data_IF_865719406112
#
_entry.id   IF_865719406112
#
_cell.length_a   1.000
_cell.length_b   1.000
_cell.length_c   1.000
_cell.angle_alpha   90.00
_cell.angle_beta   90.00
_cell.angle_gamma   90.00
#
_symmetry.space_group_name_H-M   'P 1'
#
loop_
_entity.id
_entity.type
_entity.pdbx_description
1 polymer ?
#
# COMPACT_ATOMS: atom_id res chain seq x y z
N UNK A 1 -39.40 3.83 9.67
CA UNK A 1 -38.86 2.96 9.02
C UNK A 1 -37.90 4.22 8.47
N UNK A 2 -36.59 4.52 9.14
CA UNK A 2 -35.64 5.73 8.83
C UNK A 2 -35.47 5.18 7.71
N UNK A 3 -35.19 6.03 6.22
CA UNK A 3 -35.02 5.71 4.77
C UNK A 3 -33.44 5.22 5.14
N UNK A 4 -33.13 3.40 4.39
CA UNK A 4 -31.73 3.37 4.31
C UNK A 4 -31.18 4.39 3.79
N UNK A 5 -29.94 4.48 4.66
CA UNK A 5 -29.15 5.90 3.98
C UNK A 5 -28.33 5.15 2.72
N UNK A 6 -28.73 5.15 1.74
CA UNK A 6 -27.72 4.80 0.32
C UNK A 6 -26.55 5.00 0.58
N UNK A 7 -25.71 3.93 0.54
CA UNK A 7 -24.12 4.08 0.50
C UNK A 7 -23.81 4.63 -0.88
N UNK A 8 -22.78 6.42 -0.69
CA UNK A 8 -22.13 6.29 -2.12
C UNK A 8 -21.28 5.12 -2.04
N UNK A 9 -21.94 5.00 -3.93
CA UNK A 9 -21.04 3.82 -4.84
C UNK A 9 -20.00 4.95 -5.57
N UNK A 10 -19.11 4.43 -5.98
CA UNK A 10 -18.33 5.46 -7.50
C UNK A 10 -18.91 5.51 -8.45
N UNK A 11 -18.49 7.05 -8.91
CA UNK A 11 -19.91 7.33 -10.57
C UNK A 11 -19.37 7.06 -11.39
N UNK A 12 -18.38 6.13 -11.66
CA UNK A 12 -18.04 4.96 -12.77
C UNK A 12 -17.17 3.74 -12.30
N UNK A 13 -16.74 2.96 -13.60
CA UNK A 13 -16.23 1.60 -13.44
C UNK A 13 -14.48 1.97 -14.14
N UNK A 14 -13.76 3.24 -14.21
CA UNK A 14 -13.28 4.19 -14.78
C UNK A 14 -12.48 4.24 -12.94
N UNK A 15 -13.45 4.65 -12.27
CA UNK A 15 -13.07 5.41 -11.00
C UNK A 15 -12.90 4.50 -10.01
N UNK A 16 -13.41 3.80 -10.30
CA UNK A 16 -13.63 2.46 -9.58
C UNK A 16 -12.14 1.36 -9.82
N UNK A 17 -11.81 1.35 -10.45
CA UNK A 17 -10.39 0.90 -11.35
C UNK A 17 -9.15 1.77 -10.80
N UNK A 18 -9.09 3.05 -10.87
CA UNK A 18 -8.05 3.81 -10.79
C UNK A 18 -8.21 4.42 -9.29
N UNK A 19 -8.80 4.03 -8.24
CA UNK A 19 -9.11 3.89 -7.14
C UNK A 19 -8.15 2.75 -6.70
N UNK A 20 -8.78 1.58 -7.10
CA UNK A 20 -8.51 0.34 -6.63
C UNK A 20 -6.77 -0.32 -6.85
N UNK A 21 -6.51 0.23 -8.66
CA UNK A 21 -5.40 0.54 -8.85
C UNK A 21 -4.01 1.59 -8.10
N UNK A 22 -4.83 2.79 -7.38
CA UNK A 22 -4.20 3.73 -6.59
C UNK A 22 -3.46 3.06 -5.10
N UNK A 23 -4.84 2.26 -4.73
CA UNK A 23 -4.72 1.73 -3.74
C UNK A 23 -3.52 0.50 -3.56
N UNK A 24 -3.40 -0.35 -5.03
CA UNK A 24 -2.05 -0.81 -5.08
C UNK A 24 -0.93 -0.68 -5.23
N UNK A 25 -0.95 0.03 -5.78
CA UNK A 25 0.44 0.83 -6.06
C UNK A 25 1.14 1.84 -5.23
N UNK A 26 1.94 1.29 -3.85
CA UNK A 26 1.88 1.68 -2.87
C UNK A 26 3.77 1.95 -3.31
N UNK A 27 3.83 2.31 -1.91
CA UNK A 27 5.59 2.95 -1.96
C UNK A 27 6.16 1.31 -1.63
N UNK A 28 5.40 -0.04 -1.13
CA UNK A 28 5.99 -1.29 -1.69
C UNK A 28 6.41 -1.80 -2.80
N UNK A 29 5.27 -1.04 -3.98
CA UNK A 29 6.14 -1.44 -5.25
C UNK A 29 7.82 -0.47 -5.82
N UNK A 30 7.56 0.73 -5.49
CA UNK A 30 8.76 1.19 -5.57
C UNK A 30 10.27 0.80 -4.31
N UNK A 31 9.64 0.42 -3.28
CA UNK A 31 10.83 -0.26 -2.43
C UNK A 31 11.51 -1.38 -1.77
N UNK A 32 9.82 -1.87 -1.39
CA UNK A 32 9.99 -3.09 -0.93
C UNK A 32 10.36 -4.08 -1.82
N UNK A 33 9.27 -4.33 -3.11
CA UNK A 33 9.68 -4.66 -4.50
C UNK A 33 11.28 -4.78 -5.02
N UNK A 34 11.87 -3.79 -5.37
CA UNK A 34 13.41 -4.05 -6.30
C UNK A 34 14.12 -4.10 -4.72
N UNK A 35 13.70 -3.88 -3.59
CA UNK A 35 15.10 -4.29 -2.62
C UNK A 35 14.92 -6.01 -2.93
N UNK A 36 13.53 -6.49 -2.62
CA UNK A 36 13.93 -8.13 -2.10
C UNK A 36 14.06 -8.76 -3.66
N UNK A 37 13.79 -7.81 -4.91
CA UNK A 37 14.27 -8.45 -6.22
C UNK A 37 15.67 -8.41 -6.21
N UNK A 38 16.43 -8.00 -5.83
CA UNK A 38 17.78 -7.23 -5.38
C UNK A 38 18.25 -8.40 -4.62
N UNK A 39 17.87 -8.57 -3.63
CA UNK A 39 18.23 -9.29 -2.77
C UNK A 39 18.71 -11.32 -3.21
N UNK A 40 17.36 -11.28 -3.78
CA UNK A 40 17.14 -12.75 -4.34
C UNK A 40 17.20 -13.48 -5.39
N UNK A 41 18.05 -12.70 -6.55
CA UNK A 41 17.77 -13.08 -7.38
C UNK A 41 17.34 -12.77 -8.93
N UNK A 42 16.95 -11.43 -8.72
CA UNK A 42 16.46 -10.10 -9.89
C UNK A 42 15.40 -11.07 -10.69
N UNK A 43 15.67 -11.44 -11.71
CA UNK A 43 14.89 -11.80 -13.06
C UNK A 43 13.79 -13.72 -12.24
N UNK A 44 15.06 -14.28 -11.30
CA UNK A 44 13.95 -15.29 -11.17
C UNK A 44 13.36 -15.15 -10.15
N UNK A 45 13.64 -14.09 -9.12
CA UNK A 45 12.68 -13.75 -8.52
C UNK A 45 11.36 -13.38 -8.99
N UNK A 46 11.34 -12.51 -10.14
CA UNK A 46 10.26 -12.01 -10.68
C UNK A 46 9.58 -12.66 -11.37
N UNK A 47 10.06 -13.64 -11.85
CA UNK A 47 9.44 -15.13 -12.67
C UNK A 47 8.50 -15.67 -11.40
N UNK A 48 9.16 -16.10 -9.95
CA UNK A 48 8.60 -16.65 -9.07
C UNK A 48 7.21 -15.84 -8.73
N UNK A 49 7.30 -14.11 -8.68
CA UNK A 49 6.52 -13.75 -7.82
C UNK A 49 5.21 -13.82 -8.83
N UNK A 50 5.17 -13.49 -10.30
CA UNK A 50 4.04 -13.87 -11.11
C UNK A 50 3.92 -15.00 -11.30
N UNK A 51 4.05 -15.78 -11.19
CA UNK A 51 3.36 -17.18 -10.77
C UNK A 51 2.88 -17.40 -9.35
N UNK A 52 3.34 -16.52 -8.06
CA UNK A 52 2.43 -17.04 -7.33
C UNK A 52 1.22 -15.65 -7.18
N UNK A 53 1.43 -14.35 -7.88
CA UNK A 53 0.77 -13.47 -8.37
C UNK A 53 -0.69 -14.25 -9.35
N UNK A 54 -0.60 -14.90 -10.08
CA UNK A 54 -1.53 -15.69 -9.86
C UNK A 54 -2.25 -17.00 -9.74
N UNK A 55 -1.36 -17.59 -9.22
CA UNK A 55 -1.44 -18.87 -8.12
C UNK A 55 -2.42 -18.30 -6.67
N UNK A 56 -2.15 -17.15 -6.36
CA UNK A 56 -2.72 -17.09 -4.92
C UNK A 56 -2.87 -15.65 -4.67
N UNK A 57 -2.84 -14.34 -5.37
CA UNK A 57 -2.87 -12.88 -5.36
C UNK A 57 -4.17 -12.91 -5.87
N UNK A 58 -4.43 -13.47 -7.61
CA UNK A 58 -5.54 -13.46 -7.95
C UNK A 58 -6.83 -14.01 -7.74
N UNK A 59 -6.85 -15.03 -7.32
CA UNK A 59 -7.66 -16.15 -5.88
C UNK A 59 -8.18 -15.29 -5.29
N UNK A 60 -7.01 -14.75 -3.78
CA UNK A 60 -7.46 -13.86 -2.96
C UNK A 60 -8.11 -12.30 -3.15
N UNK A 61 -8.17 -11.81 -4.37
CA UNK A 61 -8.50 -10.73 -4.51
C UNK A 61 -10.01 -10.87 -5.10
N UNK A 62 -10.29 -11.76 -5.66
CA UNK A 62 -11.75 -12.32 -6.28
C UNK A 62 -12.51 -12.43 -5.57
N UNK A 63 -12.04 -13.34 -4.19
CA UNK A 63 -12.85 -13.80 -3.02
C UNK A 63 -13.17 -12.32 -2.32
N UNK A 64 -12.27 -11.15 -2.17
CA UNK A 64 -12.54 -10.14 -1.01
C UNK A 64 -13.07 -9.52 -2.50
N UNK A 65 -13.19 -9.56 -3.35
CA UNK A 65 -14.17 -8.19 -4.25
C UNK A 65 -15.29 -8.82 -4.03
N UNK A 66 -15.56 -10.33 -4.53
CA UNK A 66 -16.91 -10.57 -4.18
C UNK A 66 -17.21 -10.84 -2.87
N UNK A 67 -16.88 -10.92 -1.97
CA UNK A 67 -17.31 -10.51 -0.29
C UNK A 67 -18.10 -9.03 -0.46
N UNK A 68 -17.32 -8.32 -0.75
CA UNK A 68 -17.59 -6.84 -0.67
C UNK A 68 -18.82 -6.32 -1.89
N UNK A 69 -18.79 -7.07 -2.63
CA UNK A 69 -19.77 -6.59 -3.62
C UNK A 69 -20.89 -7.59 -3.02
N UNK A 70 -21.07 -8.78 -2.68
CA UNK A 70 -22.07 -9.17 -2.36
C UNK A 70 -22.62 -8.78 -0.69
N UNK A 71 -21.62 -8.51 -0.50
CA UNK A 71 -22.35 -7.75 1.09
C UNK A 71 -22.37 -6.65 1.51
N UNK A 72 -22.26 -6.13 0.28
CA UNK A 72 -22.85 -4.06 0.05
C UNK A 72 -22.50 -3.55 1.23
N UNK A 73 -21.30 -3.75 1.89
CA UNK A 73 -20.85 -2.99 3.16
C UNK A 73 -19.47 -3.07 3.94
N UNK A 74 -18.90 -2.84 4.66
CA UNK A 74 -17.52 -2.46 5.04
C UNK A 74 -17.60 -3.86 5.61
N UNK A 75 -16.26 -4.08 5.47
CA UNK A 75 -15.79 -5.78 6.25
C UNK A 75 -16.66 -6.23 7.17
N UNK A 76 -17.19 -6.08 8.48
CA UNK A 76 -17.33 -6.37 9.25
C UNK A 76 -18.75 -6.63 8.65
N UNK A 77 -19.61 -5.67 8.13
CA UNK A 77 -21.10 -5.53 7.68
C UNK A 77 -21.06 -6.68 6.57
N UNK A 78 -20.45 -6.71 5.70
CA UNK A 78 -19.97 -7.31 4.81
C UNK A 78 -20.30 -9.54 5.09
N UNK A 79 -19.14 -9.38 6.03
CA UNK A 79 -19.00 -10.91 7.01
C UNK A 79 -20.72 -11.04 7.40
N UNK A 80 -21.04 -10.41 8.05
CA UNK A 80 -22.46 -10.52 8.80
C UNK A 80 -23.81 -11.04 7.42
N UNK A 81 -23.59 -9.84 6.73
CA UNK A 81 -24.91 -10.50 5.64
C UNK A 81 -24.53 -11.78 5.42
N UNK A 82 -23.33 -12.23 4.77
CA UNK A 82 -23.13 -13.32 3.90
C UNK A 82 -22.81 -14.61 5.29
N UNK A 83 -22.54 -14.14 6.38
CA UNK A 83 -22.34 -15.53 7.27
C UNK A 83 -23.49 -16.91 7.72
N UNK A 84 -23.43 -17.32 7.62
CA UNK A 84 -24.50 -18.74 8.16
C UNK A 84 -25.18 -17.95 9.61
N UNK A 85 -26.06 -18.01 10.16
CA UNK A 85 -26.82 -17.71 11.10
C UNK A 85 -26.23 -18.39 12.30
N UNK A 86 -25.67 -17.99 13.73
CA UNK A 86 -25.15 -18.10 14.63
C UNK A 86 -23.27 -18.24 14.39
N UNK A 87 -23.07 -17.91 13.00
CA UNK A 87 -21.67 -17.93 13.13
C UNK A 87 -21.19 -16.79 13.61
N UNK A 88 -19.61 -16.64 13.62
CA UNK A 88 -19.07 -15.51 14.08
C UNK A 88 -17.56 -14.67 13.31
N UNK A 89 -18.03 -15.21 11.51
CA UNK A 89 -17.24 -14.45 10.45
C UNK A 89 -16.58 -12.92 11.09
N UNK A 90 -18.03 -12.57 10.98
CA UNK A 90 -18.42 -11.23 11.16
C UNK A 90 -16.81 -10.32 12.29
N UNK A 91 -16.44 -11.15 13.30
CA UNK A 91 -15.62 -10.90 13.93
C UNK A 91 -14.32 -10.45 13.44
N UNK A 92 -14.13 -11.04 12.28
CA UNK A 92 -12.70 -10.79 11.53
C UNK A 92 -12.96 -9.38 10.62
N UNK A 93 -13.92 -8.96 10.79
CA UNK A 93 -13.94 -7.41 10.31
C UNK A 93 -13.75 -6.45 11.26
N UNK A 94 -13.47 -6.65 12.55
CA UNK A 94 -12.81 -6.10 13.27
C UNK A 94 -11.27 -6.10 13.03
N UNK A 95 -10.31 -7.41 12.90
CA UNK A 95 -8.84 -7.39 12.47
C UNK A 95 -8.90 -6.76 11.35
N UNK A 96 -9.59 -6.88 10.49
CA UNK A 96 -9.72 -6.04 9.06
C UNK A 96 -9.17 -4.39 9.30
N UNK A 97 -10.33 -4.14 10.23
CA UNK A 97 -10.16 -2.57 10.85
C UNK A 97 -8.92 -1.84 11.92
N UNK A 98 -8.37 -2.78 12.48
CA UNK A 98 -7.18 -2.44 13.35
C UNK A 98 -5.86 -2.68 12.45
N UNK A 99 -5.94 -3.89 11.30
CA UNK A 99 -4.96 -4.32 10.58
C UNK A 99 -4.76 -2.62 9.81
N UNK A 100 -5.61 -2.27 9.53
CA UNK A 100 -5.74 -0.45 8.55
C UNK A 100 -5.60 0.51 9.31
N UNK A 101 -5.76 0.02 10.70
CA UNK A 101 -5.03 1.56 11.52
C UNK A 101 -4.00 1.28 12.03
N UNK A 102 -3.51 0.29 12.03
CA UNK A 102 -1.97 -0.29 12.03
C UNK A 102 -0.96 -0.21 10.56
N UNK A 103 -1.60 -0.42 9.86
CA UNK A 103 -0.88 0.49 8.39
C UNK A 103 -0.97 1.44 8.64
N UNK A 104 -1.79 2.17 8.58
CA UNK A 104 -2.06 3.86 8.35
C UNK A 104 -0.50 4.24 9.86
N UNK A 105 -0.45 4.22 10.92
CA UNK A 105 0.53 4.29 11.92
C UNK A 105 1.87 4.62 11.32
N UNK A 106 2.14 3.77 10.35
CA UNK A 106 3.56 4.01 9.83
C UNK A 106 3.63 4.43 8.11
N UNK A 107 2.80 4.45 7.66
CA UNK A 107 2.26 4.59 6.19
C UNK A 107 2.26 6.06 5.85
N UNK A 108 1.83 6.20 7.18
CA UNK A 108 1.39 8.40 7.14
C UNK A 108 2.52 8.93 7.45
N UNK A 109 3.73 8.86 8.03
CA UNK A 109 5.04 8.65 8.34
C UNK A 109 5.90 8.39 7.69
N UNK A 110 5.91 7.28 6.83
CA UNK A 110 6.78 7.10 5.40
C UNK A 110 6.38 8.40 4.28
N UNK A 111 5.10 8.02 4.09
CA UNK A 111 4.43 8.97 3.56
C UNK A 111 4.57 10.28 2.91
N UNK A 112 4.99 10.73 4.32
CA UNK A 112 5.72 12.25 4.99
C UNK A 112 7.08 12.63 4.78
N UNK A 113 7.59 11.72 4.93
CA UNK A 113 9.02 11.68 4.00
C UNK A 113 9.40 11.49 3.12
N UNK A 114 8.26 11.04 1.92
CA UNK A 114 8.29 11.56 0.44
C UNK A 114 7.49 13.09 0.40
N UNK A 115 6.99 13.47 1.21
CA UNK A 115 6.90 14.85 0.69
C UNK A 115 8.01 15.90 1.26
N UNK A 116 8.55 15.37 2.16
CA UNK A 116 9.33 16.53 2.47
C UNK A 116 10.72 15.97 1.55
N UNK A 117 10.99 15.11 1.13
CA UNK A 117 11.75 15.24 0.21
C UNK A 117 11.47 15.43 -1.08
N UNK A 118 10.61 16.12 -1.81
CA UNK A 118 9.54 16.60 -3.02
C UNK A 118 9.94 18.21 -2.44
N UNK A 119 9.68 18.85 -1.34
CA UNK A 119 9.71 19.72 -1.09
C UNK A 119 11.31 20.02 -0.88
N UNK A 120 11.92 19.51 -0.90
CA UNK A 120 13.55 19.34 -0.67
C UNK A 120 14.65 20.06 -1.55
N UNK A 121 14.10 18.75 -2.87
CA UNK A 121 14.14 18.89 -3.94
C UNK A 121 13.40 19.93 -5.05
N UNK A 122 12.50 20.57 -5.44
CA UNK A 122 12.35 21.48 -5.26
C UNK A 122 12.53 22.82 -4.95
N UNK A 123 12.95 22.71 -3.59
CA UNK A 123 13.31 24.15 -3.03
C UNK A 123 14.96 24.25 -3.58
N UNK A 124 15.69 22.90 -3.96
CA UNK A 124 16.61 23.00 -4.26
C UNK A 124 18.10 22.37 -2.99
N UNK A 125 17.64 21.75 -1.88
CA UNK A 125 18.60 21.75 -0.60
C UNK A 125 19.09 20.85 -0.75
N UNK A 126 19.29 19.90 -1.63
CA UNK A 126 20.06 19.06 -2.69
C UNK A 126 21.17 19.32 -3.48
N UNK A 127 21.34 20.70 -3.79
CA UNK A 127 22.16 21.85 -5.03
C UNK A 127 23.43 21.89 -4.62
N UNK A 128 24.39 20.90 -5.29
CA UNK A 128 25.68 21.48 -4.61
C UNK A 128 26.24 20.32 -3.74
N UNK A 129 25.52 19.52 -2.77
CA UNK A 129 25.93 18.41 -2.02
C UNK A 129 26.67 17.54 -2.32
N UNK A 130 27.66 17.73 -1.31
CA UNK A 130 28.56 16.19 -1.70
C UNK A 130 27.56 14.54 -1.19
N UNK A 131 27.78 13.27 -2.02
CA UNK A 131 27.14 12.60 -1.41
C UNK A 131 26.76 12.16 0.06
N UNK A 132 28.19 12.21 0.90
CA UNK A 132 28.11 12.05 2.14
C UNK A 132 27.44 12.86 2.55
N UNK A 133 27.29 14.82 2.23
CA UNK A 133 26.45 15.47 2.53
C UNK A 133 24.56 15.48 2.37
N UNK A 134 24.30 14.40 1.11
CA UNK A 134 23.31 14.37 0.59
C UNK A 134 22.38 12.78 1.41
N UNK A 135 23.67 12.19 1.75
CA UNK A 135 23.59 10.71 2.49
C UNK A 135 22.96 11.07 4.15
N UNK A 136 23.41 12.42 4.48
CA UNK A 136 23.37 12.89 5.57
C UNK A 136 21.86 13.17 6.31
N UNK A 137 20.98 13.87 5.44
CA UNK A 137 19.97 14.12 5.53
C UNK A 137 18.79 13.45 5.87
N UNK A 138 18.92 12.25 5.33
CA UNK A 138 18.06 11.43 5.60
C UNK A 138 17.80 11.04 7.69
N UNK A 139 19.63 10.98 7.72
CA UNK A 139 19.91 11.18 9.20
C UNK A 139 19.16 12.24 10.15
N UNK A 140 19.41 13.71 9.68
CA UNK A 140 19.08 14.66 10.05
C UNK A 140 17.40 14.37 10.40
N UNK A 141 16.47 14.30 8.90
CA UNK A 141 15.32 14.58 9.46
C UNK A 141 14.96 13.41 10.54
N UNK A 142 15.43 12.11 10.48
CA UNK A 142 14.94 11.37 11.38
C UNK A 142 15.15 11.87 12.89
N UNK A 143 16.67 12.57 12.94
CA UNK A 143 17.01 13.23 14.22
C UNK A 143 15.45 14.03 14.55
N UNK A 144 15.08 14.63 13.71
CA UNK A 144 14.15 15.82 14.16
C UNK A 144 12.57 15.53 14.48
N UNK A 145 12.12 15.79 15.78
CA UNK A 145 11.08 15.15 16.27
C UNK A 145 9.99 15.68 15.20
N UNK A 146 9.96 17.20 15.76
CA UNK A 146 9.24 18.02 14.87
C UNK A 146 8.76 18.17 13.79
N UNK A 147 9.86 17.41 12.61
CA UNK A 147 10.12 17.70 11.49
C UNK A 147 9.09 16.91 10.92
N UNK A 148 9.30 15.12 11.64
CA UNK A 148 9.25 13.85 11.88
C UNK A 148 7.20 13.97 11.67
N UNK A 149 7.20 14.63 12.90
CA UNK A 149 5.14 14.77 13.49
C UNK A 149 5.03 15.57 12.27
N UNK A 150 5.32 16.72 11.78
CA UNK A 150 4.80 17.71 10.81
C UNK A 150 4.35 17.28 10.04
N UNK A 151 5.51 16.79 9.17
CA UNK A 151 4.92 15.65 7.71
C UNK A 151 4.02 14.59 7.74
N UNK A 152 3.88 13.75 8.89
CA UNK A 152 3.10 13.18 9.27
C UNK A 152 1.62 13.52 9.30
N UNK A 153 1.89 14.93 9.68
CA UNK A 153 0.15 15.37 10.39
C UNK A 153 -0.13 15.72 9.35
N UNK A 154 0.45 16.18 8.31
CA UNK A 154 0.47 17.26 7.02
C UNK A 154 -0.47 15.96 6.35
N UNK A 155 -0.23 14.24 5.91
CA UNK A 155 -0.46 14.04 5.17
C UNK A 155 -1.93 13.23 5.98
N UNK A 156 -1.37 12.99 6.97
CA UNK A 156 -2.99 12.69 7.68
C UNK A 156 -4.30 13.57 7.71
N UNK A 157 -3.73 14.82 8.09
CA UNK A 157 -4.64 15.69 7.94
C UNK A 157 -5.34 15.95 6.39
N UNK A 158 -4.49 16.08 5.46
CA UNK A 158 -4.48 16.29 3.76
C UNK A 158 -5.77 14.85 3.24
N UNK A 159 -5.35 14.09 4.08
CA UNK A 159 -6.12 12.97 3.65
C UNK A 159 -7.44 12.21 4.11
N UNK A 160 -7.46 13.19 5.73
CA UNK A 160 -8.71 12.97 6.01
C UNK A 160 -9.97 14.10 5.57
N UNK A 161 -9.22 15.23 4.75
CA UNK A 161 -10.02 16.44 4.31
C UNK A 161 -10.63 16.24 3.47
N UNK A 162 -9.28 14.97 2.29
CA UNK A 162 -10.26 14.57 0.82
C UNK A 162 -11.26 13.73 1.44
N UNK A 163 -11.15 12.94 2.15
CA UNK A 163 -12.20 11.97 2.61
C UNK A 163 -13.44 12.54 3.05
N UNK A 164 -13.28 13.75 3.63
CA UNK A 164 -14.95 14.39 4.28
C UNK A 164 -15.36 14.78 3.04
N UNK A 165 -14.89 14.90 1.83
CA UNK A 165 -15.72 15.24 0.67
C UNK A 165 -16.60 14.43 0.16
N UNK A 166 -16.28 13.06 0.87
CA UNK A 166 -17.69 12.21 0.33
C UNK A 166 -16.44 11.24 -0.93
N UNK A 167 -16.89 10.25 -1.27
CA UNK A 167 -16.36 9.38 -2.11
C UNK A 167 -15.90 9.73 -3.63
N UNK A 168 -17.25 10.22 -4.15
CA UNK A 168 -17.63 10.58 -5.27
C UNK A 168 -16.38 12.09 -5.68
N UNK A 169 -17.06 13.18 -4.97
CA UNK A 169 -16.35 14.39 -4.81
C UNK A 169 -14.93 14.85 -4.30
N UNK A 170 -14.70 13.85 -3.43
CA UNK A 170 -13.13 13.45 -2.65
C UNK A 170 -12.66 12.47 -3.19
N UNK A 171 -12.66 11.66 -2.91
CA UNK A 171 -11.54 9.63 -3.26
C UNK A 171 -11.67 9.63 -4.61
N UNK A 172 -12.75 9.67 -5.16
CA UNK A 172 -12.79 9.15 -6.79
C UNK A 172 -12.01 10.37 -7.58
N UNK A 173 -12.42 11.99 -7.41
CA UNK A 173 -12.27 12.68 -8.05
C UNK A 173 -10.52 13.15 -7.92
N UNK A 174 -10.27 12.71 -6.90
CA UNK A 174 -8.72 13.21 -6.18
C UNK A 174 -7.86 12.05 -6.87
N UNK A 175 -7.91 10.80 -6.68
CA UNK A 175 -7.67 9.51 -6.75
C UNK A 175 -7.79 9.21 -8.67
N UNK A 176 -8.83 9.88 -9.55
CA UNK A 176 -8.61 9.73 -10.99
C UNK A 176 -6.93 10.65 -11.49
N UNK A 177 -7.36 11.91 -10.83
CA UNK A 177 -6.69 12.88 -11.54
C UNK A 177 -4.90 12.64 -10.85
N UNK A 178 -4.68 12.09 -9.56
CA UNK A 178 -3.37 11.72 -8.69
C UNK A 178 -2.85 10.27 -9.81
N UNK A 179 -3.66 9.00 -10.36
CA UNK A 179 -2.99 8.05 -10.87
C UNK A 179 -2.84 8.25 -12.33
N UNK A 180 -3.58 9.50 -13.32
CA UNK A 180 -3.51 10.40 -14.22
C UNK A 180 -1.99 10.41 -13.97
N UNK A 181 -2.20 11.42 -13.26
CA UNK A 181 -0.72 12.34 -13.47
C UNK A 181 0.28 11.07 -12.71
N UNK A 182 0.08 10.12 -12.15
CA UNK A 182 1.43 9.09 -11.55
C UNK A 182 1.81 8.45 -12.91
N UNK A 183 0.48 8.04 -13.81
CA UNK A 183 1.01 7.29 -14.88
C UNK A 183 1.38 8.23 -15.92
N UNK A 184 1.62 9.18 -16.30
CA UNK A 184 2.38 10.38 -16.80
C UNK A 184 3.79 10.51 -16.32
N UNK A 185 3.98 10.82 -15.21
CA UNK A 185 5.51 10.41 -14.54
C UNK A 185 6.00 9.57 -14.48
N UNK A 186 5.65 8.20 -14.04
CA UNK A 186 5.88 7.28 -14.34
C UNK A 186 7.08 7.14 -15.98
N UNK A 187 5.63 7.13 -17.04
CA UNK A 187 6.32 7.21 -18.16
C UNK A 187 7.29 8.08 -18.82
N UNK A 188 7.26 9.03 -18.15
CA UNK A 188 8.50 10.03 -18.02
C UNK A 188 9.62 9.67 -17.60
N UNK A 189 9.48 9.56 -16.59
CA UNK A 189 10.28 8.79 -15.70
C UNK A 189 11.67 7.04 -16.05
N UNK A 190 10.59 6.26 -16.74
CA UNK A 190 11.08 5.36 -17.70
C UNK A 190 11.65 5.69 -18.55
N UNK A 191 11.11 6.81 -19.53
CA UNK A 191 11.79 6.65 -20.81
C UNK A 191 13.41 7.55 -20.57
N UNK A 192 13.44 8.47 -19.72
CA UNK A 192 14.49 9.04 -18.97
C UNK A 192 15.55 7.77 -18.59
N UNK A 193 14.99 7.17 -17.94
CA UNK A 193 15.72 5.90 -17.68
C UNK A 193 16.76 4.94 -18.79
N UNK A 194 15.82 4.80 -19.94
CA UNK A 194 16.37 4.37 -21.06
C UNK A 194 17.30 4.87 -21.67
N UNK A 195 17.37 6.60 -21.26
CA UNK A 195 18.93 6.99 -21.65
C UNK A 195 20.00 6.91 -21.33
N UNK A 196 19.96 6.56 -19.83
CA UNK A 196 21.09 6.05 -18.89
C UNK A 196 21.93 5.03 -19.51
N UNK A 197 23.17 4.88 -19.23
CA UNK A 197 24.13 3.84 -19.99
C UNK A 197 24.02 2.49 -19.40
N UNK A 198 23.19 1.58 -19.88
CA UNK A 198 22.71 -0.13 -19.33
C UNK A 198 21.56 -0.77 -20.04
N UNK A 199 22.39 -1.85 -20.82
CA UNK A 199 21.63 -2.64 -21.27
C UNK A 199 20.23 -3.78 -20.65
N UNK A 200 19.94 -3.40 -19.64
CA UNK A 200 18.50 -4.10 -18.78
C UNK A 200 17.24 -4.25 -18.82
N UNK A 201 16.80 -3.45 -19.97
CA UNK A 201 15.68 -2.59 -20.48
C UNK A 201 14.83 -2.95 -20.82
N UNK A 202 14.61 -4.46 -21.49
CA UNK A 202 13.39 -5.11 -22.48
C UNK A 202 12.14 -5.90 -22.29
N UNK A 203 11.59 -6.04 -20.82
CA UNK A 203 10.47 -7.04 -20.70
C UNK A 203 9.79 -6.16 -19.51
N UNK A 204 8.57 -5.72 -19.90
CA UNK A 204 7.17 -6.28 -18.46
C UNK A 204 5.70 -5.48 -18.88
N UNK A 205 4.87 -6.08 -18.33
CA UNK A 205 3.41 -5.62 -17.96
C UNK A 205 2.93 -5.50 -16.90
N UNK A 206 2.08 -4.50 -16.57
CA UNK A 206 1.33 -3.55 -16.21
C UNK A 206 0.77 -3.43 -14.95
N UNK A 207 0.90 -4.37 -14.06
CA UNK A 207 1.00 -3.96 -12.27
C UNK A 207 2.29 -4.67 -11.66
N UNK A 208 2.70 -5.15 -12.44
CA UNK A 208 4.28 -5.82 -12.62
C UNK A 208 4.92 -4.57 -13.37
N UNK A 209 4.34 -3.96 -14.17
CA UNK A 209 4.92 -2.79 -14.78
C UNK A 209 5.03 -1.54 -13.87
N UNK A 210 4.65 -1.21 -12.82
CA UNK A 210 5.01 -0.28 -11.38
C UNK A 210 6.11 -0.77 -10.92
N UNK A 211 5.96 -2.15 -10.28
CA UNK A 211 6.76 -2.59 -9.89
C UNK A 211 8.31 -2.83 -10.60
N UNK A 212 8.38 -3.40 -11.51
CA UNK A 212 9.22 -3.15 -12.96
C UNK A 212 10.02 -2.10 -13.53
N UNK A 213 8.67 -0.89 -13.26
CA UNK A 213 9.38 0.05 -14.21
C UNK A 213 9.97 0.88 -12.57
N UNK A 214 9.62 0.97 -11.66
CA UNK A 214 10.20 1.07 -10.42
C UNK A 214 11.95 0.56 -10.28
N UNK A 215 12.09 -0.53 -10.74
CA UNK A 215 13.36 -1.36 -11.08
C UNK A 215 14.04 -1.29 -12.01
N UNK A 216 13.20 -0.72 -12.93
CA UNK A 216 14.23 0.08 -13.87
C UNK A 216 14.59 1.61 -14.22
N UNK A 217 13.78 1.98 -13.16
CA UNK A 217 14.49 3.20 -12.61
C UNK A 217 15.48 2.85 -11.98
N UNK A 218 15.24 2.52 -11.07
CA UNK A 218 16.18 2.32 -9.71
C UNK A 218 17.70 1.13 -10.34
N UNK A 219 17.01 0.47 -10.85
CA UNK A 219 18.81 -0.66 -10.98
C UNK A 219 19.48 -0.38 -12.07
N UNK A 220 18.91 0.76 -12.90
CA UNK A 220 20.11 1.47 -13.69
C UNK A 220 21.09 2.03 -13.01
N UNK A 221 20.26 3.22 -12.36
CA UNK A 221 20.90 4.13 -11.49
C UNK A 221 21.82 3.35 -10.36
N UNK A 222 21.39 2.38 -9.71
CA UNK A 222 22.27 1.71 -9.12
C UNK A 222 23.24 1.47 -9.36
N UNK A 223 22.86 1.13 -10.57
CA UNK A 223 24.57 -0.34 -11.16
C UNK A 223 25.70 0.97 -11.83
N UNK A 224 25.31 2.10 -12.55
CA UNK A 224 25.28 3.17 -12.63
C UNK A 224 26.56 3.76 -12.04
N UNK A 225 25.72 4.20 -10.86
CA UNK A 225 26.91 5.07 -9.38
C UNK A 225 27.23 3.53 -8.41
N UNK A 226 27.52 1.99 -8.57
CA UNK A 226 28.07 1.18 -7.58
C UNK A 226 27.70 1.03 -6.22
N UNK A 227 26.05 1.59 -6.53
CA UNK A 227 25.59 1.05 -5.15
C UNK A 227 24.66 -0.05 -5.23
N UNK A 228 24.73 -0.75 -3.98
CA UNK A 228 24.05 -1.77 -3.68
C UNK A 228 22.58 -1.79 -4.10
N UNK A 229 21.54 -2.43 -4.38
CA UNK A 229 19.94 -2.02 -4.94
C UNK A 229 19.57 -2.88 -3.37
N UNK A 230 20.06 -3.28 -2.11
CA UNK A 230 19.30 -4.01 -1.07
C UNK A 230 19.62 -3.45 0.26
N UNK A 231 19.98 -1.96 0.03
CA UNK A 231 19.97 -0.98 1.42
C UNK A 231 18.44 -0.69 2.24
N UNK A 232 17.21 -1.41 1.18
CA UNK A 232 16.01 -1.02 2.46
C UNK A 232 15.68 0.72 2.04
N UNK A 233 15.18 0.74 3.11
CA UNK A 233 14.28 2.44 3.21
C UNK A 233 15.83 3.53 2.60
N UNK A 234 16.84 3.34 3.24
CA UNK A 234 17.74 3.67 2.56
C UNK A 234 18.54 3.79 0.94
N UNK A 235 17.88 2.91 0.35
CA UNK A 235 17.52 2.48 -1.24
C UNK A 235 17.18 4.28 -1.67
N UNK A 236 15.68 4.48 -1.36
CA UNK A 236 14.77 5.63 -1.83
C UNK A 236 15.47 6.91 -1.05
N UNK A 237 15.97 6.67 0.15
CA UNK A 237 15.88 8.40 0.86
C UNK A 237 17.85 9.02 0.87
N UNK A 238 18.46 7.63 0.27
CA UNK A 238 19.95 7.85 0.76
C UNK A 238 20.21 7.82 -1.19
N UNK A 239 20.34 6.60 -1.10
CA UNK A 239 20.85 5.84 -2.80
C UNK A 239 20.28 7.05 -3.91
N UNK A 240 18.76 6.80 -4.02
CA UNK A 240 18.65 7.96 -5.19
C UNK A 240 18.61 9.21 -5.03
N UNK A 241 18.66 10.02 -3.77
CA UNK A 241 19.15 11.56 -3.77
C UNK A 241 20.68 11.18 -4.34
N UNK A 242 21.49 11.03 -3.80
CA UNK A 242 22.81 10.78 -4.66
C UNK A 242 22.96 10.60 -5.91
N UNK A 243 21.86 9.78 -6.49
CA UNK A 243 22.15 9.34 -8.19
C UNK A 243 21.40 10.75 -8.75
N UNK A 244 20.54 11.25 -8.42
CA UNK A 244 20.20 12.71 -8.71
C UNK A 244 21.13 14.07 -8.05
N UNK A 245 21.48 13.93 -7.31
CA UNK A 245 22.91 15.29 -6.82
C UNK A 245 23.76 14.93 -8.05
N UNK A 246 23.93 13.58 -8.38
CA UNK A 246 25.16 13.47 -9.27
C UNK A 246 24.79 13.80 -10.61
N UNK A 247 23.60 13.60 -11.30
CA UNK A 247 23.66 14.02 -12.81
C UNK A 247 22.51 15.48 -13.20
N UNK A 248 22.98 15.30 -14.55
CA UNK A 248 22.72 16.88 -15.33
C UNK A 248 20.89 16.68 -15.25
N UNK A 249 20.50 18.18 -14.56
CA UNK A 249 19.25 18.09 -13.88
C UNK A 249 18.28 17.73 -12.96
N UNK A 250 19.54 16.77 -11.75
CA UNK A 250 18.93 15.77 -10.85
C UNK A 250 18.19 16.69 -9.93
N UNK A 251 17.96 18.30 -9.50
CA UNK A 251 16.83 18.63 -8.87
C UNK A 251 15.90 18.51 -9.84
N UNK A 252 15.38 18.49 -11.32
CA UNK A 252 14.07 18.36 -11.41
C UNK A 252 13.79 16.90 -11.64
N UNK A 253 14.97 15.83 -11.99
CA UNK A 253 14.42 14.39 -11.96
C UNK A 253 14.17 14.13 -10.73
N UNK A 254 14.56 14.20 -9.57
CA UNK A 254 14.30 14.31 -8.10
C UNK A 254 12.78 14.62 -7.25
N UNK A 255 13.09 16.23 -8.09
CA UNK A 255 11.53 16.36 -7.66
C UNK A 255 10.50 15.84 -8.15
N UNK A 256 10.17 15.43 -9.66
CA UNK A 256 9.48 14.45 -10.62
C UNK A 256 9.32 12.50 -9.65
N UNK A 257 10.40 12.78 -9.19
CA UNK A 257 10.44 11.44 -8.60
C UNK A 257 9.85 11.21 -7.31
N UNK A 258 10.16 12.41 -6.40
CA UNK A 258 9.49 12.13 -5.22
C UNK A 258 7.71 12.96 -4.52
N UNK A 259 7.32 13.60 -6.21
CA UNK A 259 6.26 13.58 -6.43
C UNK A 259 5.66 12.57 -7.00
N UNK A 260 6.09 11.58 -7.72
CA UNK A 260 5.89 10.92 -8.23
C UNK A 260 5.42 9.32 -6.96
N UNK A 261 6.32 9.21 -6.16
CA UNK A 261 6.11 8.54 -5.09
C UNK A 261 5.41 9.32 -3.51
N UNK A 262 5.14 10.65 -3.41
CA UNK A 262 4.12 11.34 -2.78
C UNK A 262 2.38 10.85 -3.26
N UNK A 263 2.62 10.86 -4.54
CA UNK A 263 0.77 10.64 -5.41
C UNK A 263 1.06 9.17 -4.87
N UNK A 264 1.91 8.21 -4.83
CA UNK A 264 1.64 6.64 -5.13
C UNK A 264 1.45 6.30 -3.76
N UNK A 265 1.94 7.01 -2.78
CA UNK A 265 1.45 6.71 -1.27
C UNK A 265 0.61 7.45 -0.56
N UNK A 266 0.02 8.87 -1.34
CA UNK A 266 -1.53 9.24 -0.88
C UNK A 266 -2.35 8.64 -1.57
N UNK A 267 -2.31 7.92 -2.59
CA UNK A 267 -3.46 7.30 -3.08
C UNK A 267 -3.85 6.64 -2.31
N UNK A 268 -3.21 5.52 -1.69
CA UNK A 268 -2.83 4.17 -0.57
C UNK A 268 -3.59 5.28 0.73
N UNK A 269 -2.97 5.76 1.53
CA UNK A 269 -3.48 6.57 2.29
C UNK A 269 -5.04 6.79 1.95
N UNK A 270 -5.53 7.89 1.11
CA UNK A 270 -6.96 8.39 1.21
C UNK A 270 -7.90 6.77 0.94
N UNK A 271 -7.59 5.88 0.58
CA UNK A 271 -8.23 4.57 0.13
C UNK A 271 -8.56 3.86 1.29
N UNK A 272 -7.21 4.28 2.08
CA UNK A 272 -7.41 3.21 3.85
C UNK A 272 -7.89 4.20 4.78
N UNK A 273 -7.98 5.35 4.58
CA UNK A 273 -8.88 6.38 6.15
C UNK A 273 -10.50 6.17 4.97
N UNK A 274 -10.81 6.02 3.62
CA UNK A 274 -11.80 5.70 3.29
C UNK A 274 -12.47 4.36 3.87
N UNK A 275 -11.85 3.44 3.74
CA UNK A 275 -12.18 2.05 4.58
C UNK A 275 -12.52 2.61 6.47
N UNK A 276 -11.71 2.84 6.49
CA UNK A 276 -11.41 2.91 8.38
C UNK A 276 -13.31 4.12 8.76
N UNK A 277 -12.99 5.42 7.96
CA UNK A 277 -14.60 5.67 7.70
C UNK A 277 -15.56 5.14 7.66
N UNK A 278 -15.68 4.19 6.52
CA UNK A 278 -17.15 3.53 6.17
C UNK A 278 -16.87 2.45 7.51
N UNK A 279 -16.26 1.85 8.20
CA UNK A 279 -15.98 0.94 9.04
C UNK A 279 -16.76 1.69 10.26
N UNK A 280 -16.20 2.89 10.83
CA UNK A 280 -16.87 4.28 11.24
C UNK A 280 -18.27 4.18 11.88
N UNK A 281 -18.47 4.96 10.59
CA UNK A 281 -20.22 4.88 10.05
C UNK A 281 -21.00 3.63 10.35
N UNK A 282 -20.55 2.57 9.75
CA UNK A 282 -20.99 1.64 9.41
C UNK A 282 -21.69 1.05 11.43
N UNK A 283 -20.16 0.44 12.03
CA UNK A 283 -20.56 -0.39 13.04
C UNK A 283 -20.48 0.87 14.54
N UNK A 284 -20.40 1.83 14.18
CA UNK A 284 -20.69 2.99 15.55
C UNK A 284 -21.79 3.91 15.03
N UNK A 285 -21.76 4.09 14.06
CA UNK A 285 -23.54 5.14 13.57
C UNK A 285 -22.88 5.95 13.83
N UNK A 286 -21.86 6.49 13.48
CA UNK A 286 -20.95 7.89 13.25
C UNK A 286 -21.64 8.48 12.06
N UNK A 287 -21.85 9.82 11.77
CA UNK A 287 -21.49 10.79 10.41
C UNK A 287 -19.93 10.87 10.07
N UNK A 288 -20.51 10.83 8.54
CA UNK A 288 -18.94 11.18 8.04
C UNK A 288 -18.06 12.15 8.40
N UNK A 289 -18.28 12.97 8.83
CA UNK A 289 -17.79 14.61 9.52
C UNK A 289 -17.23 14.19 10.87
N UNK A 290 -18.39 13.53 11.79
CA UNK A 290 -17.18 12.85 13.31
C UNK A 290 -15.99 12.12 12.65
N UNK A 291 -16.45 10.72 11.80
CA UNK A 291 -15.67 9.96 11.30
C UNK A 291 -14.44 10.61 11.68
N UNK A 292 -14.18 11.45 9.95
CA UNK A 292 -12.97 12.07 9.57
C UNK A 292 -12.22 12.90 10.89
N UNK A 293 -13.29 13.63 11.93
CA UNK A 293 -12.33 14.37 12.86
C UNK A 293 -11.94 13.48 13.67
N UNK A 294 -12.68 12.41 14.74
CA UNK A 294 -11.94 11.38 15.50
C UNK A 294 -11.05 10.76 14.62
N UNK A 295 -11.19 9.79 13.43
CA UNK A 295 -9.98 9.48 12.52
C UNK A 295 -8.54 10.12 12.55
N UNK A 296 -8.97 11.71 12.25
CA UNK A 296 -7.27 12.41 11.93
C UNK A 296 -6.97 12.84 13.30
N UNK A 297 -7.82 12.75 14.39
CA UNK A 297 -6.64 13.24 16.06
C UNK A 297 -6.54 11.55 16.49
N UNK A 298 -6.85 10.59 16.08
CA UNK A 298 -6.56 8.95 16.30
C UNK A 298 -5.46 8.97 15.84
N UNK A 299 -6.09 8.95 14.68
CA UNK A 299 -4.18 8.83 13.56
C UNK A 299 -2.96 9.34 13.81
N UNK A 300 -3.03 10.40 13.64
CA UNK A 300 -2.24 11.84 14.42
C UNK A 300 -1.39 11.03 15.61
N UNK A 301 -2.35 10.82 16.90
CA UNK A 301 -2.07 10.23 18.18
C UNK A 301 -1.28 9.23 17.88
N UNK A 302 -1.68 7.82 17.17
CA UNK A 302 -0.83 6.58 17.09
C UNK A 302 -0.18 6.38 16.19
N UNK A 303 0.04 7.46 15.18
CA UNK A 303 1.56 7.30 14.34
C UNK A 303 2.89 8.13 15.18
N UNK A 304 2.39 8.94 16.08
CA UNK A 304 3.57 9.97 17.03
C UNK A 304 4.58 8.44 17.68
N UNK A 305 4.49 7.24 17.82
CA UNK A 305 4.92 6.58 18.05
C UNK A 305 6.18 5.79 17.19
N UNK A 306 5.74 5.70 15.59
CA UNK A 306 6.28 5.66 14.57
C UNK A 306 7.32 6.88 14.35
N UNK A 307 6.76 7.74 14.64
CA UNK A 307 7.32 9.03 14.25
C UNK A 307 8.77 9.56 14.83
N UNK A 308 8.19 9.29 16.28
CA UNK A 308 9.18 9.50 17.39
C UNK A 308 9.96 8.21 17.75
N UNK A 309 10.06 7.06 17.73
CA UNK A 309 10.88 5.95 17.61
C UNK A 309 12.05 5.81 16.93
N UNK A 310 12.20 7.20 15.77
CA UNK A 310 13.83 7.20 15.68
C UNK A 310 14.32 8.30 16.12
N UNK A 311 14.16 9.08 17.25
CA UNK A 311 14.73 10.40 17.80
C UNK A 311 14.32 10.22 19.38
N UNK A 312 13.04 10.90 19.70
CA UNK A 312 12.92 11.00 21.66
C UNK A 312 12.46 9.27 21.94
N UNK A 313 12.46 8.59 21.28
CA UNK A 313 11.52 6.93 21.63
C UNK A 313 12.61 5.97 20.69
N UNK A 314 13.57 6.32 20.32
CA UNK A 314 14.86 5.30 20.28
C UNK A 314 15.18 4.48 20.52
N UNK A 315 14.92 4.66 22.53
CA UNK A 315 15.06 3.78 23.25
C UNK A 315 14.20 2.26 23.49
N UNK A 316 13.03 2.76 22.41
CA UNK A 316 11.67 1.24 22.21
C UNK A 316 12.51 0.54 20.84
N UNK A 317 12.75 -0.32 21.63
CA UNK A 317 12.94 -1.82 20.31
C UNK A 317 12.54 -3.14 20.47
N UNK A 318 11.10 -2.72 19.96
CA UNK A 318 10.50 -4.08 20.03
C UNK A 318 10.73 -5.40 19.86
N UNK A 319 12.00 -5.47 18.58
CA UNK A 319 11.97 -6.69 18.10
C UNK A 319 13.66 -6.90 18.38
N UNK A 320 13.77 -6.36 19.32
CA UNK A 320 15.19 -6.35 19.70
C UNK A 320 16.41 -5.57 19.39
N UNK A 321 17.41 -5.36 19.30
CA UNK A 321 18.68 -4.42 19.48
C UNK A 321 18.31 -3.88 17.79
N UNK A 322 18.71 -2.47 18.19
CA UNK A 322 18.72 -1.89 16.51
C UNK A 322 17.16 -1.66 15.63
N UNK A 323 16.26 -2.44 16.30
CA UNK A 323 14.32 -2.53 15.78
C UNK A 323 14.08 -0.78 15.57
N UNK A 324 13.23 -0.59 14.94
CA UNK A 324 12.39 0.45 15.31
C UNK A 324 10.76 0.16 15.53
N UNK A 325 9.90 1.05 16.29
CA UNK A 325 8.53 0.71 16.29
C UNK A 325 8.44 0.76 14.83
N UNK A 326 8.45 1.51 13.71
CA UNK A 326 8.07 1.17 12.43
C UNK A 326 7.94 -0.50 12.14
N UNK A 327 9.26 -0.88 12.41
CA UNK A 327 9.96 -2.22 11.96
C UNK A 327 8.76 -3.34 12.53
N UNK A 328 8.30 -3.17 13.91
CA UNK A 328 6.95 -4.23 14.31
C UNK A 328 5.79 -3.26 14.00
N UNK A 329 5.81 -2.30 13.63
CA UNK A 329 4.14 -2.00 12.91
C UNK A 329 4.09 -2.56 11.77
N UNK A 330 5.12 -2.87 10.66
CA UNK A 330 5.13 -3.64 9.12
C UNK A 330 5.46 -4.90 9.85
N UNK A 331 5.92 -5.76 10.54
CA UNK A 331 5.74 -6.86 11.06
C UNK A 331 4.29 -7.20 11.37
N UNK A 332 3.70 -6.76 12.25
CA UNK A 332 2.84 -7.43 12.61
C UNK A 332 1.62 -7.09 11.20
N UNK A 333 2.01 -6.07 10.62
CA UNK A 333 0.93 -6.05 9.49
C UNK A 333 1.31 -7.04 8.20
N UNK A 334 2.23 -7.04 7.56
CA UNK A 334 2.68 -7.83 6.57
C UNK A 334 3.19 -8.95 6.84
N UNK A 335 3.38 -9.65 8.32
CA UNK A 335 3.78 -10.97 7.91
C UNK A 335 2.52 -11.57 9.16
N UNK A 336 1.55 -11.10 9.78
CA UNK A 336 0.78 -11.86 10.29
C UNK A 336 -1.06 -11.27 9.87
N UNK A 337 -1.13 -10.18 10.11
CA UNK A 337 -2.42 -9.62 9.66
C UNK A 337 -2.42 -9.93 8.19
N UNK A 338 -1.64 -9.24 7.17
CA UNK A 338 -2.12 -9.81 5.54
C UNK A 338 -2.30 -11.24 5.30
N UNK A 339 -1.45 -11.91 5.67
CA UNK A 339 -1.31 -13.54 5.19
C UNK A 339 -2.85 -14.41 6.38
N UNK A 340 -2.47 -13.38 7.18
CA UNK A 340 -3.67 -14.27 8.19
C UNK A 340 -5.33 -14.33 7.56
N UNK A 341 -5.31 -12.89 7.39
CA UNK A 341 -6.68 -12.29 6.72
C UNK A 341 -6.79 -12.88 5.64
N UNK A 342 -5.94 -12.86 4.54
CA UNK A 342 -5.98 -13.83 3.45
C UNK A 342 -6.20 -15.32 3.57
N UNK A 343 -5.81 -15.78 4.65
CA UNK A 343 -6.57 -17.45 4.75
C UNK A 343 -7.75 -17.33 5.60
N UNK A 344 -8.24 -16.09 6.33
CA UNK A 344 -10.10 -16.11 7.02
C UNK A 344 -10.48 -15.67 5.50
N UNK A 345 -10.25 -14.84 4.76
CA UNK A 345 -11.16 -14.97 3.59
C UNK A 345 -11.50 -15.39 2.52
N UNK A 346 -10.46 -16.86 2.59
CA UNK A 346 -10.27 -17.90 1.58
C UNK A 346 -11.03 -19.30 2.66
N UNK A 347 -11.37 -19.20 3.82
CA UNK A 347 -11.58 -20.13 4.25
C UNK A 347 -13.51 -20.15 4.62
N UNK A 348 -13.52 -18.83 4.56
CA UNK A 348 -14.80 -18.14 4.82
C UNK A 348 -15.99 -18.38 3.24
N UNK A 349 -14.85 -17.82 2.46
CA UNK A 349 -15.35 -18.19 0.76
C UNK A 349 -15.78 -19.43 0.50
N UNK A 350 -14.80 -20.95 1.23
CA UNK A 350 -14.74 -21.96 0.61
C UNK A 350 -15.15 -23.13 1.26
N UNK A 351 -15.49 -22.78 2.63
CA UNK A 351 -15.76 -24.02 3.73
C UNK A 351 -17.30 -23.72 3.99
N UNK A 352 -18.10 -24.63 4.22
CA UNK A 352 -19.35 -25.22 4.54
C UNK A 352 -19.92 -23.82 5.77
N UNK A 353 -18.60 -23.77 6.90
CA UNK A 353 -19.24 -23.00 8.59
C UNK A 353 -19.01 -21.23 7.77
N UNK A 354 -18.69 -21.25 6.46
CA UNK A 354 -18.32 -19.56 6.29
C UNK A 354 -19.59 -19.61 5.05
N UNK A 355 -19.60 -18.47 4.15
CA UNK A 355 -20.21 -18.38 2.65
C UNK A 355 -20.38 -19.37 1.89
N UNK A 356 -19.69 -20.43 1.74
CA UNK A 356 -19.16 -21.18 0.99
C UNK A 356 -18.82 -21.27 -0.56
N UNK A 357 -18.40 -22.14 -0.80
CA UNK A 357 -17.42 -22.16 -2.85
C UNK A 357 -19.02 -22.10 -3.46
N UNK A 358 -20.26 -22.28 -3.56
CA UNK A 358 -20.80 -22.42 -4.47
C UNK A 358 -21.59 -21.26 -4.60
N UNK A 359 -21.74 -20.72 -3.43
CA UNK A 359 -22.64 -19.15 -3.33
C UNK A 359 -21.48 -18.12 -3.76
N UNK A 360 -19.97 -18.17 -3.36
CA UNK A 360 -18.85 -17.41 -3.78
C UNK A 360 -18.56 -17.72 -5.31
N UNK A 361 -18.53 -18.48 -5.69
CA UNK A 361 -18.89 -19.27 -7.59
C UNK A 361 -19.85 -18.38 -7.73
N UNK A 362 -20.76 -18.50 -7.35
CA UNK A 362 -22.66 -18.11 -8.04
C UNK A 362 -22.05 -16.12 -8.31
N UNK A 363 -21.73 -15.92 -7.30
CA UNK A 363 -21.29 -14.43 -7.36
C UNK A 363 -20.09 -14.07 -8.12
N UNK A 364 -19.11 -15.07 -8.72
CA UNK A 364 -18.08 -14.34 -9.27
C UNK A 364 -18.44 -14.84 -11.02
N UNK A 365 -19.76 -15.55 -10.44
CA UNK A 365 -20.11 -15.31 -12.39
C UNK A 365 -21.25 -14.73 -12.50
N UNK A 366 -21.63 -13.85 -11.64
CA UNK A 366 -22.50 -12.83 -12.37
C UNK A 366 -21.94 -11.25 -13.33
N UNK A 367 -22.76 -11.57 -14.03
CA UNK A 367 -22.30 -10.55 -15.45
C UNK A 367 -21.62 -11.27 -16.36
N UNK A 368 -21.14 -10.70 -17.45
CA UNK A 368 -20.66 -11.22 -18.60
C UNK A 368 -18.86 -11.29 -18.86
N UNK A 369 -18.09 -10.81 -17.78
CA UNK A 369 -17.27 -11.85 -17.59
C UNK A 369 -16.89 -13.13 -18.08
N UNK A 370 -15.50 -13.55 -17.62
CA UNK A 370 -15.34 -15.35 -17.53
C UNK A 370 -15.86 -15.97 -16.40
N UNK A 371 -16.00 -17.20 -17.16
CA UNK A 371 -16.49 -17.90 -15.87
C UNK A 371 -15.62 -18.16 -14.92
N UNK A 372 -15.97 -18.96 -13.66
CA UNK A 372 -15.01 -19.45 -12.63
C UNK A 372 -15.38 -20.80 -13.14
N UNK A 373 -14.58 -21.67 -13.28
CA UNK A 373 -14.54 -22.96 -13.71
C UNK A 373 -14.26 -23.96 -12.71
N UNK A 374 -15.20 -25.03 -12.51
CA UNK A 374 -15.58 -26.06 -11.24
C UNK A 374 -14.20 -26.98 -10.99
N UNK A 375 -12.84 -27.09 -12.19
CA UNK A 375 -11.88 -27.34 -11.47
C UNK A 375 -11.38 -26.92 -10.43
N UNK A 376 -11.25 -25.25 -10.65
CA UNK A 376 -10.63 -24.27 -9.15
C UNK A 376 -11.16 -24.87 -8.15
N UNK A 377 -12.39 -25.59 -7.91
CA UNK A 377 -12.91 -25.92 -6.30
C UNK A 377 -11.71 -26.98 -5.27
N UNK A 378 -11.30 -27.83 -6.20
CA UNK A 378 -10.02 -28.45 -4.89
C UNK A 378 -9.24 -27.84 -4.56
N UNK A 379 -8.52 -26.88 -5.80
CA UNK A 379 -7.08 -26.12 -5.41
C UNK A 379 -7.51 -24.96 -4.56
N UNK A 380 -8.42 -24.25 -4.46
CA UNK A 380 -9.15 -23.26 -3.51
C UNK A 380 -9.25 -23.84 -1.71
N UNK A 381 -9.85 -25.25 -1.99
CA UNK A 381 -10.03 -26.02 -0.71
C UNK A 381 -8.88 -26.42 -0.51
N UNK A 382 -8.31 -26.78 -0.80
CA UNK A 382 -7.17 -28.03 0.18
C UNK A 382 -5.71 -27.29 -0.65
N UNK A 383 -5.03 -26.64 -1.75
CA UNK A 383 -4.09 -26.20 -2.09
C UNK A 383 -3.78 -25.09 -1.44
N UNK A 384 -4.58 -24.35 -1.79
CA UNK A 384 -4.59 -22.65 -1.68
C UNK A 384 -4.49 -22.20 -0.05
N UNK A 385 -5.24 -22.87 1.07
CA UNK A 385 -4.53 -22.47 1.95
C UNK A 385 -3.25 -23.15 2.68
N UNK A 386 -2.86 -24.16 2.24
CA UNK A 386 -1.78 -24.65 2.54
C UNK A 386 -0.25 -23.88 2.37
N UNK A 387 -1.15 -23.19 0.60
CA UNK A 387 -0.03 -22.36 0.79
C UNK A 387 0.70 -21.36 1.19
N UNK A 388 -0.99 -20.66 1.52
CA UNK A 388 -0.88 -19.35 2.23
C UNK A 388 -0.44 -19.23 3.78
N UNK A 389 -0.63 -20.43 4.35
CA UNK A 389 -0.16 -20.51 5.76
C UNK A 389 1.12 -21.11 6.15
N UNK A 390 1.95 -21.99 5.09
CA UNK A 390 3.00 -22.21 4.75
C UNK A 390 3.57 -20.55 4.62
N UNK A 391 3.27 -19.74 3.91
CA UNK A 391 3.87 -18.14 3.69
C UNK A 391 4.23 -17.44 5.21
N UNK A 392 2.36 -17.97 5.76
CA UNK A 392 2.41 -16.75 7.47
C UNK A 392 3.00 -17.90 7.83
N UNK A 393 3.53 -19.16 8.53
CA UNK A 393 4.13 -19.31 9.21
C UNK A 393 6.42 -19.16 8.98
N UNK A 394 6.27 -19.37 7.61
CA UNK A 394 7.69 -18.67 7.63
C UNK A 394 7.78 -17.03 7.53
N UNK A 395 6.85 -16.26 7.66
CA UNK A 395 6.81 -14.81 8.21
C UNK A 395 6.96 -14.79 9.65
N UNK A 396 6.75 -15.78 10.38
CA UNK A 396 6.51 -15.72 11.69
C UNK A 396 8.24 -16.66 12.05
N UNK A 397 8.68 -17.39 11.83
CA UNK A 397 10.07 -17.80 11.75
C UNK A 397 11.49 -16.80 11.44
#
# INVERSE_FOLDING_TARGET
>A
MEPEKQREGFGSRLGFILVSAGCAIGIGNVWRFPTVTGQYGGGIFVLFYLIFLVLMGLPVLTMELAVGRAGHGAARSAYKALEPQGSKWHIHGWFCMVGCILLMMYYTTVSGWMLDYFFRFLTGNFDGLTSEQASGIFGEMLSSPVEMVFWMAIITVAGFIVCGRGLQGGLEKVGKWMMSALLVLILVLVVHSFTLPGEAARICVLDTFVAVCAGLIIFPACFSFGISPDAGPSLIFITLPNVFTNMAGGRLWGTLFFLFMTFASFSTVIAVFENIIACACEDFGWDRHKACIVGTAALVLLGLPCALGYNVWSFIQPMGAGSTVLDFEDFLVSNLLLPGGSLVYLLFCVTKWGWGFDKYAAECNTGDGPKMPRWVKPYFKYVLPVLIAVILVQGLV
#
